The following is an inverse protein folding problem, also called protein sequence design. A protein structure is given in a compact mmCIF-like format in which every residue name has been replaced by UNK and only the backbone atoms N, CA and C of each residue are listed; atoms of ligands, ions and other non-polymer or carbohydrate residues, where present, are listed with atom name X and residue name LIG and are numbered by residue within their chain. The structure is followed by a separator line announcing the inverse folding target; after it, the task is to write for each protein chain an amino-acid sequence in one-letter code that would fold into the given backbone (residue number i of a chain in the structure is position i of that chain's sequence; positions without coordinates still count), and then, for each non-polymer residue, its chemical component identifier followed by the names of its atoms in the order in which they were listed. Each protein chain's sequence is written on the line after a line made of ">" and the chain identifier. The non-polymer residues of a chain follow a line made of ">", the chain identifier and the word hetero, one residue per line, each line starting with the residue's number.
data_IF_012291731473
#
_entry.id   IF_012291731473
#
_cell.length_a   1.000
_cell.length_b   1.000
_cell.length_c   1.000
_cell.angle_alpha   90.00
_cell.angle_beta   90.00
_cell.angle_gamma   90.00
#
_symmetry.space_group_name_H-M   'P 1'
#
loop_
_entity.id
_entity.type
_entity.pdbx_description
1 polymer ?
#
# COMPACT_ATOMS: atom_id res chain seq x y z
N UNK A 1 -93.91 34.71 -1.57
CA UNK A 1 -93.06 34.54 -2.99
C UNK A 1 -92.00 35.13 -2.99
N UNK A 2 -90.84 34.32 -2.63
CA UNK A 2 -89.52 34.85 -2.47
C UNK A 2 -88.61 34.10 -3.46
N UNK A 3 -88.31 34.56 -4.37
CA UNK A 3 -86.86 34.36 -5.37
C UNK A 3 -85.62 33.84 -4.44
N UNK A 4 -85.57 32.46 -4.10
CA UNK A 4 -84.14 32.16 -3.76
C UNK A 4 -82.77 32.03 -4.92
N UNK A 5 -82.14 33.05 -4.88
CA UNK A 5 -80.94 33.30 -5.68
C UNK A 5 -80.35 32.28 -5.42
N UNK A 6 -79.88 31.32 -6.29
CA UNK A 6 -78.75 30.53 -5.96
C UNK A 6 -77.13 30.61 -6.54
N UNK A 7 -76.60 31.61 -5.68
CA UNK A 7 -75.63 31.91 -5.64
C UNK A 7 -74.28 30.39 -5.59
N UNK A 8 -73.89 30.46 -7.10
CA UNK A 8 -72.92 29.65 -6.82
C UNK A 8 -71.37 29.64 -6.55
N UNK A 9 -70.39 29.03 -5.63
CA UNK A 9 -69.61 29.53 -5.58
C UNK A 9 -68.69 29.70 -6.49
N UNK A 10 -67.65 30.45 -6.12
CA UNK A 10 -66.53 30.64 -7.51
C UNK A 10 -65.30 29.27 -7.81
N UNK A 11 -65.16 29.01 -8.94
CA UNK A 11 -64.42 27.98 -9.11
C UNK A 11 -62.77 28.34 -8.58
N UNK A 12 -62.84 27.87 -7.77
CA UNK A 12 -61.31 27.65 -7.19
C UNK A 12 -60.21 27.25 -8.10
N UNK A 13 -59.69 27.64 -8.84
CA UNK A 13 -58.51 28.47 -10.12
C UNK A 13 -57.69 27.46 -8.54
N UNK A 14 -57.21 26.03 -8.97
CA UNK A 14 -56.41 25.52 -8.29
C UNK A 14 -54.91 25.93 -9.25
N UNK A 15 -54.08 27.38 -8.61
CA UNK A 15 -53.10 27.32 -9.36
C UNK A 15 -52.18 26.02 -9.45
N UNK A 16 -52.08 25.74 -10.48
CA UNK A 16 -50.79 24.60 -10.94
C UNK A 16 -49.64 25.48 -10.32
N UNK A 17 -48.92 25.04 -8.98
CA UNK A 17 -48.07 25.44 -8.50
C UNK A 17 -46.68 24.96 -9.44
N UNK A 18 -46.12 25.22 -10.27
CA UNK A 18 -45.04 25.21 -11.08
C UNK A 18 -44.66 23.92 -9.69
N UNK A 19 -44.00 22.47 -9.60
CA UNK A 19 -43.23 21.95 -9.28
C UNK A 19 -41.76 22.49 -9.43
N UNK A 20 -41.26 22.82 -8.57
CA UNK A 20 -39.40 23.19 -8.78
C UNK A 20 -38.93 21.71 -9.45
N UNK A 21 -38.18 21.77 -10.40
CA UNK A 21 -37.74 20.73 -11.23
C UNK A 21 -36.62 20.18 -10.32
N UNK A 22 -36.47 19.48 -9.33
CA UNK A 22 -35.93 18.89 -8.14
C UNK A 22 -35.35 17.61 -8.59
N UNK A 23 -35.99 17.08 -10.03
CA UNK A 23 -35.05 15.80 -11.16
C UNK A 23 -34.11 16.13 -11.56
N UNK A 24 -33.56 17.95 -11.93
CA UNK A 24 -32.69 18.26 -12.27
C UNK A 24 -31.10 17.98 -11.83
N UNK A 25 -31.24 18.61 -10.55
CA UNK A 25 -30.07 18.36 -9.83
C UNK A 25 -29.63 16.56 -9.86
N UNK A 26 -30.84 15.97 -9.03
CA UNK A 26 -30.42 14.62 -8.54
C UNK A 26 -29.98 13.86 -10.35
N UNK A 27 -30.36 14.46 -11.35
CA UNK A 27 -29.86 13.72 -12.46
C UNK A 27 -28.12 14.13 -12.55
N UNK A 28 -27.65 15.62 -12.68
CA UNK A 28 -26.73 15.58 -12.50
C UNK A 28 -25.90 15.43 -10.88
N UNK A 29 -25.88 15.30 -10.13
CA UNK A 29 -25.24 14.60 -9.30
C UNK A 29 -25.23 12.55 -9.72
N UNK A 30 -26.24 11.74 -9.96
CA UNK A 30 -26.08 10.60 -10.53
C UNK A 30 -25.08 10.57 -11.45
N UNK A 31 -24.35 11.78 -12.23
CA UNK A 31 -23.56 11.22 -13.13
C UNK A 31 -22.41 11.56 -12.89
N UNK A 32 -22.09 12.67 -12.19
CA UNK A 32 -20.85 13.17 -11.03
C UNK A 32 -20.53 12.05 -9.97
N UNK A 33 -21.04 11.85 -9.53
CA UNK A 33 -20.84 10.49 -7.97
C UNK A 33 -19.87 9.57 -8.39
N UNK A 34 -20.35 9.04 -9.45
CA UNK A 34 -19.38 7.54 -9.48
C UNK A 34 -17.94 8.35 -10.05
N UNK A 35 -17.73 9.08 -10.55
CA UNK A 35 -16.72 9.71 -11.10
C UNK A 35 -15.62 10.14 -9.65
N UNK A 36 -16.81 10.73 -8.83
CA UNK A 36 -16.14 11.23 -7.58
C UNK A 36 -15.81 10.04 -6.53
N UNK A 37 -16.62 9.13 -6.45
CA UNK A 37 -16.58 7.49 -5.47
C UNK A 37 -15.31 7.00 -6.17
N UNK A 38 -14.73 7.03 -7.53
CA UNK A 38 -13.75 6.23 -8.42
C UNK A 38 -12.52 7.10 -7.71
N UNK A 39 -12.27 8.28 -7.69
CA UNK A 39 -11.62 9.15 -7.28
C UNK A 39 -11.09 8.95 -5.45
N UNK A 40 -12.14 9.03 -4.87
CA UNK A 40 -12.04 8.42 -3.31
C UNK A 40 -11.13 7.20 -3.23
N UNK A 41 -12.25 5.77 -4.00
CA UNK A 41 -11.53 4.57 -4.20
C UNK A 41 -9.47 4.67 -4.47
N UNK A 42 -9.47 5.23 -5.41
CA UNK A 42 -8.14 5.47 -5.45
C UNK A 42 -7.24 5.97 -4.66
N UNK A 43 -7.23 6.79 -4.23
CA UNK A 43 -7.01 8.11 -3.43
C UNK A 43 -6.98 6.86 -2.34
N UNK A 44 -7.71 6.33 -1.54
CA UNK A 44 -7.26 5.22 -0.68
C UNK A 44 -6.75 4.29 -1.06
N UNK A 45 -6.75 3.67 -2.33
CA UNK A 45 -5.64 2.72 -2.71
C UNK A 45 -4.33 2.71 -2.56
N UNK A 46 -4.38 3.93 -3.20
CA UNK A 46 -2.48 4.32 -3.29
C UNK A 46 -2.09 4.72 -1.77
N UNK A 47 -3.24 5.08 -1.48
CA UNK A 47 -2.81 5.92 0.38
C UNK A 47 -1.72 4.57 1.57
N UNK A 48 -3.05 3.40 1.12
CA UNK A 48 -2.72 2.28 1.98
C UNK A 48 -1.81 1.46 1.03
N UNK A 49 -1.46 1.51 -0.26
CA UNK A 49 0.27 0.93 -0.94
C UNK A 49 0.61 1.77 -0.42
N UNK A 50 0.87 3.14 -0.23
CA UNK A 50 1.78 4.10 0.16
C UNK A 50 2.69 3.40 1.58
N UNK A 51 1.36 3.49 2.72
CA UNK A 51 1.04 3.13 3.67
C UNK A 51 2.21 1.82 4.33
N UNK A 52 1.91 0.72 3.34
CA UNK A 52 2.06 -0.79 3.40
C UNK A 52 3.52 -0.99 2.90
N UNK A 53 3.90 0.14 1.92
CA UNK A 53 5.47 0.00 1.19
C UNK A 53 5.92 0.36 2.14
N UNK A 54 5.76 2.01 2.92
CA UNK A 54 6.86 2.31 3.71
C UNK A 54 6.94 1.68 4.79
N UNK A 55 5.70 0.75 5.68
CA UNK A 55 5.71 0.10 6.97
C UNK A 55 6.83 -1.19 6.11
N UNK A 56 6.96 -1.73 5.56
CA UNK A 56 7.48 -2.58 5.23
C UNK A 56 8.64 -2.71 4.81
N UNK A 57 9.14 -1.31 4.18
CA UNK A 57 10.92 -1.04 4.17
C UNK A 57 11.42 -0.52 5.61
N UNK A 58 10.61 -0.15 6.93
CA UNK A 58 10.83 0.21 8.34
C UNK A 58 11.12 -1.79 8.61
N UNK A 59 9.85 -2.73 8.74
CA UNK A 59 10.23 -3.45 9.15
C UNK A 59 11.71 -4.73 9.03
N UNK A 60 12.10 -4.09 7.51
CA UNK A 60 13.32 -4.77 7.25
C UNK A 60 14.25 -3.92 7.39
N UNK A 61 14.19 -3.09 8.05
CA UNK A 61 15.27 -2.23 8.45
C UNK A 61 15.75 -2.51 10.46
N UNK A 62 14.27 -2.88 10.83
CA UNK A 62 14.67 -3.48 12.27
C UNK A 62 15.30 -5.41 11.97
N UNK A 63 14.60 -5.59 11.30
CA UNK A 63 15.10 -7.09 11.08
C UNK A 63 16.72 -7.42 10.42
N UNK A 64 17.17 -5.68 9.90
CA UNK A 64 18.78 -6.23 9.60
C UNK A 64 19.33 -5.65 10.81
N UNK A 65 18.67 -4.47 12.00
CA UNK A 65 19.45 -4.10 13.01
C UNK A 65 19.81 -5.41 13.66
N UNK A 66 18.82 -6.44 14.10
CA UNK A 66 18.85 -7.83 14.74
C UNK A 66 19.86 -8.98 13.96
N UNK A 67 19.95 -9.32 12.53
CA UNK A 67 20.97 -9.44 12.07
C UNK A 67 22.27 -9.32 12.09
N UNK A 68 22.65 -7.71 12.44
CA UNK A 68 24.12 -7.06 12.68
C UNK A 68 24.88 -8.05 14.01
N UNK A 69 23.69 -8.44 15.02
CA UNK A 69 23.98 -9.04 16.12
C UNK A 69 24.03 -10.65 16.45
N UNK A 70 22.90 -11.04 15.10
CA UNK A 70 22.69 -12.58 15.15
C UNK A 70 22.50 -13.16 13.51
N UNK A 71 23.28 -13.12 12.46
CA UNK A 71 23.41 -13.24 10.78
C UNK A 71 23.20 -14.63 11.12
N UNK A 72 23.05 -15.50 11.58
CA UNK A 72 23.01 -16.93 11.41
C UNK A 72 21.44 -16.84 11.80
N UNK A 73 20.89 -16.36 12.46
CA UNK A 73 19.64 -16.43 13.40
C UNK A 73 18.44 -16.39 12.62
N UNK A 74 18.32 -17.33 11.39
CA UNK A 74 16.97 -16.92 10.52
C UNK A 74 15.62 -16.44 11.11
N UNK A 75 15.47 -17.32 12.00
CA UNK A 75 14.36 -17.52 12.67
C UNK A 75 14.14 -15.82 13.80
N UNK A 76 15.03 -16.10 14.63
CA UNK A 76 15.11 -14.45 15.01
C UNK A 76 14.95 -13.21 14.21
N UNK A 77 15.27 -13.32 13.32
CA UNK A 77 15.24 -12.10 12.25
C UNK A 77 13.58 -11.82 11.71
N UNK A 78 13.26 -12.99 11.61
CA UNK A 78 11.80 -13.02 10.81
C UNK A 78 10.69 -12.50 11.64
N UNK A 79 11.26 -13.50 13.14
CA UNK A 79 10.53 -12.88 14.57
C UNK A 79 10.42 -11.25 14.72
N UNK A 80 11.75 -10.80 14.50
CA UNK A 80 11.74 -9.38 14.75
C UNK A 80 11.17 -8.80 13.77
N UNK A 81 11.11 -9.04 12.25
CA UNK A 81 10.34 -8.30 11.74
C UNK A 81 8.71 -8.29 11.56
N UNK A 82 8.27 -9.36 12.23
CA UNK A 82 6.74 -10.09 11.71
C UNK A 82 6.35 -8.83 13.20
N UNK A 83 6.98 -9.37 14.49
CA UNK A 83 6.63 -8.36 15.62
C UNK A 83 6.79 -7.16 15.68
N UNK A 84 7.49 -6.34 14.75
CA UNK A 84 7.41 -4.93 14.39
C UNK A 84 6.22 -4.01 14.20
N UNK A 85 5.36 -4.92 13.85
CA UNK A 85 3.87 -4.57 13.14
C UNK A 85 3.16 -5.35 13.39
N UNK A 86 1.90 -4.18 13.91
CA UNK A 86 0.58 -4.84 14.06
C UNK A 86 -0.47 -5.14 13.29
N UNK A 87 -0.57 -4.11 11.84
CA UNK A 87 -1.17 -4.08 11.11
C UNK A 87 -0.65 -4.50 9.61
N UNK A 88 0.22 -5.54 9.64
CA UNK A 88 1.01 -6.41 8.77
C UNK A 88 0.52 -8.13 8.73
N UNK A 89 -0.42 -8.38 9.14
CA UNK A 89 -0.55 -9.71 9.78
C UNK A 89 0.08 -11.31 9.03
N UNK A 90 0.20 -10.94 7.62
CA UNK A 90 1.22 -12.20 7.31
C UNK A 90 1.91 -11.60 6.25
N UNK A 91 3.33 -11.79 6.90
CA UNK A 91 4.29 -11.28 6.24
C UNK A 91 5.14 -13.02 5.46
N UNK A 92 5.77 -12.49 4.40
CA UNK A 92 6.19 -13.90 3.26
C UNK A 92 7.74 -13.41 3.63
N UNK A 93 8.58 -14.57 4.13
CA UNK A 93 9.88 -14.49 3.93
C UNK A 93 10.96 -15.50 3.39
N UNK A 94 11.76 -15.16 2.79
CA UNK A 94 12.90 -16.20 1.90
C UNK A 94 13.11 -17.19 3.15
N UNK A 95 13.08 -18.23 2.67
CA UNK A 95 13.91 -19.91 3.26
C UNK A 95 15.03 -18.97 4.15
N UNK A 96 16.19 -18.71 3.38
CA UNK A 96 17.71 -17.86 4.32
C UNK A 96 17.54 -16.43 3.49
N UNK A 97 18.30 -15.76 4.15
CA UNK A 97 18.83 -14.06 3.67
C UNK A 97 19.54 -14.85 2.81
N UNK A 98 20.12 -14.18 1.64
CA UNK A 98 21.25 -14.13 1.26
C UNK A 98 22.78 -13.15 2.11
N UNK A 99 23.31 -13.92 1.68
CA UNK A 99 24.92 -13.45 1.82
C UNK A 99 25.35 -12.77 0.50
N UNK A 100 25.98 -11.48 0.10
CA UNK A 100 26.92 -11.32 -0.86
C UNK A 100 28.19 -10.74 -0.52
N UNK A 101 29.50 -10.86 -0.86
CA UNK A 101 30.79 -10.32 -0.53
C UNK A 101 31.11 -9.61 -1.81
N UNK A 102 31.68 -8.94 -1.49
CA UNK A 102 32.73 -7.50 -2.54
C UNK A 102 33.97 -7.64 -2.03
N UNK A 103 35.21 -6.92 -2.25
CA UNK A 103 36.29 -6.71 -2.27
C UNK A 103 35.96 -5.07 -1.96
N UNK A 104 37.18 -4.18 -1.85
CA UNK A 104 37.09 -2.45 -1.95
C UNK A 104 36.83 -2.38 -2.78
N UNK A 105 36.93 -2.47 -3.89
CA UNK A 105 36.94 -1.93 -5.38
C UNK A 105 35.32 -2.50 -5.89
N UNK A 106 34.65 -3.02 -4.58
CA UNK A 106 33.29 -3.27 -5.50
C UNK A 106 33.10 -4.33 -5.96
N UNK A 107 34.42 -4.84 -6.62
CA UNK A 107 33.97 -6.35 -7.30
C UNK A 107 33.44 -7.42 -6.65
N UNK A 108 32.45 -8.38 -6.82
CA UNK A 108 31.53 -9.08 -6.26
C UNK A 108 32.51 -10.26 -6.36
N UNK A 109 32.26 -10.98 -5.61
CA UNK A 109 33.64 -12.70 -5.17
C UNK A 109 32.39 -13.18 -4.62
N UNK A 110 32.55 -14.59 -4.53
CA UNK A 110 31.98 -15.81 -3.89
C UNK A 110 32.21 -15.48 -2.19
N UNK A 111 31.16 -15.66 -1.07
CA UNK A 111 31.85 -15.30 -0.10
C UNK A 111 32.87 -16.60 0.48
N UNK A 112 33.08 -17.30 -0.19
CA UNK A 112 33.84 -19.01 0.09
C UNK A 112 35.45 -17.95 -0.10
N UNK A 113 35.34 -17.31 -1.19
CA UNK A 113 36.89 -16.50 -1.77
C UNK A 113 37.53 -15.51 -0.91
N UNK A 114 38.51 -14.95 -0.51
CA UNK A 114 39.28 -13.73 -0.22
C UNK A 114 39.68 -13.02 -1.79
N UNK A 115 39.62 -11.70 -1.41
CA UNK A 115 40.26 -10.78 -2.35
C UNK A 115 41.60 -11.05 -2.51
N UNK A 116 42.47 -11.27 -1.61
CA UNK A 116 44.28 -11.58 -2.00
C UNK A 116 43.82 -13.36 -2.84
N UNK A 117 42.98 -13.59 -2.52
CA UNK A 117 43.05 -15.39 -3.34
C UNK A 117 42.78 -14.63 -5.18
N UNK A 118 41.68 -14.04 -5.01
CA UNK A 118 41.50 -13.33 -6.39
C UNK A 118 42.35 -11.98 -7.26
N UNK A 119 43.34 -11.45 -6.42
CA UNK A 119 44.38 -10.60 -6.91
C UNK A 119 43.97 -9.77 -6.55
N UNK A 120 42.91 -9.09 -5.84
CA UNK A 120 42.52 -7.77 -4.96
C UNK A 120 42.56 -7.23 -4.00
N UNK A 121 42.89 -5.70 -3.93
CA UNK A 121 42.90 -5.20 -2.57
C UNK A 121 42.32 -5.11 -1.97
N UNK A 122 42.63 -5.19 -0.15
CA UNK A 122 41.82 -4.85 0.21
C UNK A 122 41.08 -6.20 1.29
N UNK A 123 40.31 -6.37 2.30
CA UNK A 123 39.53 -7.07 3.18
C UNK A 123 38.05 -7.54 2.25
N UNK A 124 37.61 -8.67 2.59
CA UNK A 124 36.23 -9.13 2.11
C UNK A 124 35.62 -7.84 3.08
N UNK A 125 34.19 -7.66 1.85
CA UNK A 125 33.09 -7.03 3.01
C UNK A 125 31.65 -7.93 2.67
N UNK A 126 31.54 -8.00 3.54
CA UNK A 126 30.00 -9.11 3.63
C UNK A 126 29.02 -8.76 3.88
N UNK A 127 28.04 -8.72 2.77
CA UNK A 127 26.67 -7.89 3.06
C UNK A 127 25.81 -9.17 3.34
N UNK A 128 25.16 -8.56 4.17
CA UNK A 128 23.42 -9.65 4.53
C UNK A 128 22.13 -9.18 3.91
N UNK A 129 21.35 -9.39 3.27
CA UNK A 129 20.30 -8.93 2.32
C UNK A 129 18.99 -9.47 3.01
N UNK A 130 18.31 -8.49 4.15
CA UNK A 130 16.92 -8.71 4.62
C UNK A 130 15.82 -8.24 4.04
N UNK A 131 14.99 -9.34 3.29
CA UNK A 131 13.94 -9.10 2.24
C UNK A 131 12.64 -9.52 3.17
N UNK A 132 11.60 -8.89 2.86
CA UNK A 132 9.83 -9.48 3.52
C UNK A 132 9.50 -8.92 2.29
N UNK A 133 7.97 -9.30 1.86
CA UNK A 133 7.18 -9.76 1.30
C UNK A 133 5.60 -9.85 1.63
N UNK A 134 4.64 -8.98 1.05
CA UNK A 134 3.31 -8.63 1.55
C UNK A 134 2.42 -9.21 0.36
N UNK A 135 1.34 -9.60 0.34
CA UNK A 135 0.19 -9.54 -0.32
C UNK A 135 -0.58 -8.29 -0.61
N UNK A 136 -0.87 -7.57 -2.06
CA UNK A 136 -1.20 -6.45 -1.79
C UNK A 136 -2.46 -6.35 -2.02
N UNK A 137 -4.00 -6.18 -1.82
CA UNK A 137 -5.15 -6.40 -2.83
C UNK A 137 -6.12 -5.23 -2.72
N UNK A 138 -5.97 -4.41 -4.15
CA UNK A 138 -6.83 -3.13 -3.80
C UNK A 138 -8.55 -3.23 -3.80
N UNK A 139 -8.89 -2.11 -3.67
CA UNK A 139 -10.52 -2.20 -4.08
C UNK A 139 -10.93 -1.96 -5.33
N UNK A 140 -10.02 -1.52 -6.07
CA UNK A 140 -10.48 -1.93 -7.52
C UNK A 140 -9.10 -2.01 -8.09
N UNK A 141 -9.21 -2.84 -9.34
CA UNK A 141 -8.12 -3.82 -9.79
C UNK A 141 -8.01 -2.53 -11.03
N UNK A 142 -6.81 -1.89 -10.30
CA UNK A 142 -6.30 -0.63 -11.00
C UNK A 142 -5.01 -1.45 -11.98
N UNK A 143 -4.77 -0.95 -13.20
CA UNK A 143 -3.40 -1.42 -14.24
C UNK A 143 -2.38 -0.97 -13.58
N UNK A 144 -0.99 -1.83 -13.19
CA UNK A 144 -0.33 -1.26 -12.87
C UNK A 144 -0.14 -1.43 -11.88
N UNK A 145 -0.96 -1.83 -10.39
CA UNK A 145 -0.89 -2.13 -9.10
C UNK A 145 -0.40 -3.22 -8.49
N UNK A 146 1.00 -3.61 -8.23
CA UNK A 146 1.59 -5.08 -7.80
C UNK A 146 0.55 -5.32 -7.47
N UNK A 147 0.43 -7.35 -7.24
CA UNK A 147 -0.05 -7.89 -5.89
C UNK A 147 0.40 -8.12 -4.80
N UNK A 148 1.68 -8.28 -4.98
CA UNK A 148 2.97 -8.11 -3.85
C UNK A 148 3.60 -6.81 -3.64
N UNK A 149 3.77 -6.25 -2.63
CA UNK A 149 5.04 -5.40 -2.11
C UNK A 149 5.87 -6.39 -1.84
N UNK A 150 7.32 -6.22 -1.89
CA UNK A 150 8.47 -6.52 -1.40
C UNK A 150 9.33 -5.65 -1.38
N UNK A 151 10.07 -5.61 0.24
CA UNK A 151 11.25 -4.59 0.63
C UNK A 151 12.06 -5.19 0.81
N UNK A 152 13.12 -4.39 0.69
CA UNK A 152 14.57 -5.07 1.19
C UNK A 152 15.54 -4.23 1.17
N UNK A 153 16.37 -4.72 2.61
CA UNK A 153 17.76 -3.93 3.20
C UNK A 153 18.80 -5.26 3.46
N UNK A 154 20.03 -4.19 2.97
CA UNK A 154 21.47 -4.68 2.41
C UNK A 154 21.98 -4.01 3.73
N UNK A 155 22.75 -5.18 4.57
CA UNK A 155 23.34 -4.43 5.77
C UNK A 155 24.84 -5.31 5.41
N UNK A 156 26.00 -4.12 5.87
CA UNK A 156 27.39 -4.85 6.04
C UNK A 156 27.27 -5.28 7.51
N UNK A 157 28.19 -6.60 7.27
CA UNK A 157 28.68 -7.36 8.35
C UNK A 157 30.04 -7.01 9.07
N UNK A 158 30.74 -6.98 8.09
CA UNK A 158 32.27 -7.00 8.01
C UNK A 158 32.79 -5.81 7.25
#
# INVERSE_FOLDING_TARGET
>A
MGHQENQRPPAQRRARGSAPCDGSVAAEFAIVAPMILLIAAGIADFGMLAKKTTALAGTTRIGAEYARLYPADTAGIQNSIQNSTSFMPALSFPASFPYSCECDDKTPIACTESCATVGLPGPNRVFITISASQAFTPLVPWPGIPASLTAATAIRLQ
#
